data_IF_612492998959
#
_entry.id   IF_612492998959
#
_cell.length_a   1.000
_cell.length_b   1.000
_cell.length_c   1.000
_cell.angle_alpha   90.00
_cell.angle_beta   90.00
_cell.angle_gamma   90.00
#
_symmetry.space_group_name_H-M   'P 1'
#
loop_
_entity.id
_entity.type
_entity.pdbx_description
1 polymer ?
#
# COMPACT_ATOMS: atom_id res chain seq x y z
N UNK A 1 -11.73 -4.07 -10.15
CA UNK A 1 -12.01 -2.43 -10.04
C UNK A 1 -10.86 -1.95 -9.18
N UNK A 2 -10.23 -2.57 -8.38
CA UNK A 2 -9.09 -1.61 -7.15
C UNK A 2 -7.86 -1.12 -8.15
N UNK A 3 -7.57 -2.21 -9.92
CA UNK A 3 -6.14 -1.63 -9.92
C UNK A 3 -5.05 -1.67 -9.28
N UNK A 4 -5.04 -2.32 -7.98
CA UNK A 4 -3.70 -2.74 -6.99
C UNK A 4 -2.10 -2.86 -7.63
N UNK A 5 -2.60 -3.83 -9.17
CA UNK A 5 -1.52 -4.58 -9.29
C UNK A 5 -1.03 -3.16 -10.35
N UNK A 6 -0.90 -2.12 -10.21
CA UNK A 6 -0.40 -0.68 -11.11
C UNK A 6 1.03 -1.09 -10.70
N UNK A 7 0.88 -0.79 -9.34
CA UNK A 7 2.20 -0.73 -8.44
C UNK A 7 2.71 -1.72 -7.99
N UNK A 8 1.46 -2.69 -7.47
CA UNK A 8 2.12 -3.61 -6.71
C UNK A 8 2.11 -4.98 -8.04
N UNK A 9 2.92 -5.16 -8.98
CA UNK A 9 3.37 -5.71 -10.06
C UNK A 9 3.87 -6.82 -9.80
N UNK A 10 3.21 -8.20 -9.68
CA UNK A 10 3.86 -9.99 -9.91
C UNK A 10 5.06 -9.98 -10.65
N UNK A 11 6.42 -10.97 -10.12
CA UNK A 11 6.11 -11.29 -9.01
C UNK A 11 6.77 -11.09 -7.93
N UNK A 12 7.42 -9.82 -8.05
CA UNK A 12 7.69 -8.86 -6.60
C UNK A 12 6.94 -8.01 -6.00
N UNK A 13 5.74 -7.94 -6.81
CA UNK A 13 4.69 -7.57 -5.53
C UNK A 13 5.44 -5.70 -5.81
N UNK A 14 5.85 -4.96 -6.87
CA UNK A 14 6.79 -3.61 -6.77
C UNK A 14 6.72 -3.47 -8.49
N UNK A 15 6.49 -2.34 -8.97
CA UNK A 15 6.35 -2.34 -9.95
C UNK A 15 8.39 -1.98 -10.62
N UNK A 16 8.14 -2.53 -11.88
CA UNK A 16 9.93 -2.47 -12.33
C UNK A 16 9.94 -1.14 -13.04
N UNK A 17 11.13 -0.26 -12.58
CA UNK A 17 11.83 0.52 -13.25
C UNK A 17 11.72 1.78 -12.64
N UNK A 18 10.84 2.77 -12.24
CA UNK A 18 10.71 3.89 -11.78
C UNK A 18 8.89 3.65 -10.65
N UNK A 19 9.46 3.12 -9.21
CA UNK A 19 8.77 2.59 -8.31
C UNK A 19 8.43 3.71 -7.48
N UNK A 20 8.42 5.03 -7.57
CA UNK A 20 7.91 6.49 -6.91
C UNK A 20 7.35 7.03 -7.38
N UNK A 21 6.40 7.46 -6.29
CA UNK A 21 5.10 7.84 -6.32
C UNK A 21 5.04 9.69 -5.66
N UNK A 22 4.18 10.22 -5.84
CA UNK A 22 4.43 11.92 -4.67
C UNK A 22 3.52 11.30 -3.64
N UNK A 23 3.21 12.21 -2.55
CA UNK A 23 2.55 12.28 -1.36
C UNK A 23 0.90 11.97 -2.07
N UNK A 24 0.34 13.12 -3.23
CA UNK A 24 -0.65 13.29 -3.72
C UNK A 24 -1.42 11.95 -4.14
N UNK A 25 -0.41 11.08 -5.51
CA UNK A 25 -0.70 9.77 -5.60
C UNK A 25 -1.31 8.84 -4.94
N UNK A 26 -0.35 8.85 -3.53
CA UNK A 26 -0.75 7.54 -2.40
C UNK A 26 -1.86 8.13 -1.21
N UNK A 27 -2.06 9.37 -1.71
CA UNK A 27 -3.27 9.74 -0.62
C UNK A 27 -2.60 10.76 1.14
N UNK A 28 -1.39 10.90 0.95
CA UNK A 28 -0.87 10.84 2.35
C UNK A 28 0.10 12.51 2.22
N UNK A 29 0.80 13.08 3.66
CA UNK A 29 1.71 14.49 3.17
C UNK A 29 2.64 13.70 2.64
N UNK A 30 3.62 15.15 2.34
CA UNK A 30 4.78 14.85 1.76
C UNK A 30 5.84 14.66 2.87
N UNK A 31 5.94 15.05 4.11
CA UNK A 31 6.82 15.47 5.09
C UNK A 31 8.04 14.65 4.93
N UNK A 32 7.68 13.50 5.02
CA UNK A 32 8.99 12.57 4.97
C UNK A 32 9.23 12.04 3.53
N UNK A 33 9.11 12.55 2.48
CA UNK A 33 9.20 12.38 0.94
C UNK A 33 10.19 13.29 0.49
N UNK A 34 9.87 14.35 1.32
CA UNK A 34 10.58 15.64 1.12
C UNK A 34 12.27 15.69 1.78
N UNK A 35 12.65 14.67 2.29
CA UNK A 35 13.52 14.19 3.15
C UNK A 35 14.70 13.65 2.02
N UNK A 36 14.23 13.34 0.89
CA UNK A 36 14.51 12.11 -0.28
C UNK A 36 14.92 12.94 -1.01
N UNK A 37 15.83 12.79 -1.74
CA UNK A 37 16.57 13.30 -3.30
C UNK A 37 15.38 13.86 -4.35
N UNK A 38 14.42 12.46 -4.68
CA UNK A 38 13.61 12.64 -5.34
C UNK A 38 12.40 12.88 -4.64
N UNK A 39 11.82 13.19 -3.37
CA UNK A 39 10.87 13.35 -3.27
C UNK A 39 9.80 12.78 -2.50
N UNK A 40 10.08 11.64 -3.20
CA UNK A 40 9.00 10.57 -3.26
C UNK A 40 8.85 9.13 -2.09
N UNK A 41 8.18 8.57 -2.26
CA UNK A 41 7.61 7.43 -1.84
C UNK A 41 7.79 6.40 -2.44
N UNK A 42 8.72 4.97 -1.98
CA UNK A 42 8.60 3.98 -2.68
C UNK A 42 7.47 3.49 -2.70
N UNK A 43 6.82 2.18 -3.53
CA UNK A 43 6.11 1.08 -3.57
C UNK A 43 6.78 0.05 -2.98
N UNK A 44 6.32 -0.02 -1.42
CA UNK A 44 6.67 -1.19 -0.80
C UNK A 44 6.39 -2.38 -1.58
N UNK A 45 7.32 -3.67 -1.98
CA UNK A 45 7.11 -4.82 -1.85
C UNK A 45 5.65 -5.52 -1.11
N UNK A 46 4.84 -6.32 -1.34
CA UNK A 46 3.59 -7.17 -0.34
C UNK A 46 4.53 -8.49 -0.32
N UNK A 47 5.17 -8.82 -0.62
CA UNK A 47 5.88 -10.23 -0.80
C UNK A 47 6.04 -10.46 0.81
N UNK A 48 5.32 -11.31 1.38
CA UNK A 48 5.48 -12.00 2.96
C UNK A 48 5.22 -10.97 3.77
N UNK A 49 3.56 -10.37 2.98
CA UNK A 49 3.06 -8.76 3.56
C UNK A 49 2.68 -9.71 5.44
N UNK A 50 2.37 -11.02 5.86
CA UNK A 50 1.93 -11.77 6.85
C UNK A 50 3.38 -12.03 8.04
N UNK A 51 4.57 -11.42 7.50
CA UNK A 51 5.46 -11.31 8.31
C UNK A 51 5.38 -9.93 8.89
N UNK A 52 4.97 -8.96 7.68
CA UNK A 52 5.24 -7.50 8.09
C UNK A 52 4.19 -8.00 9.18
N UNK A 53 3.07 -8.18 9.57
CA UNK A 53 1.81 -7.60 10.07
C UNK A 53 2.56 -8.58 12.00
N UNK A 54 3.27 -9.34 11.75
CA UNK A 54 3.68 -9.72 12.49
C UNK A 54 5.01 -9.33 13.57
N UNK A 55 6.20 -8.61 12.59
CA UNK A 55 7.43 -7.99 12.71
C UNK A 55 6.91 -6.42 13.41
N UNK A 56 6.06 -5.31 12.31
CA UNK A 56 5.49 -3.93 12.55
C UNK A 56 4.50 -4.14 13.50
N UNK A 57 5.28 -4.31 14.68
CA UNK A 57 4.40 -3.32 15.78
C UNK A 57 3.62 -2.25 15.86
N UNK A 58 4.39 -1.50 15.37
CA UNK A 58 3.73 0.40 14.77
C UNK A 58 2.64 0.06 13.48
N UNK A 59 2.54 -0.98 13.28
CA UNK A 59 1.10 -0.40 12.45
C UNK A 59 1.59 -0.60 10.88
N UNK A 60 1.32 -0.43 10.11
CA UNK A 60 1.30 -0.77 8.41
C UNK A 60 1.93 1.19 7.79
N UNK A 61 2.63 1.08 6.89
CA UNK A 61 3.10 2.63 5.87
C UNK A 61 4.69 2.52 6.76
N UNK A 62 5.39 3.11 6.34
CA UNK A 62 6.78 3.50 6.74
C UNK A 62 6.69 4.20 8.14
N UNK A 63 5.46 5.06 8.71
CA UNK A 63 5.43 5.55 9.83
C UNK A 63 3.98 4.67 10.51
N UNK A 64 3.58 3.94 10.48
CA UNK A 64 2.80 3.07 10.85
C UNK A 64 1.42 3.55 11.11
N UNK A 65 0.89 4.73 10.40
CA UNK A 65 -0.38 5.33 10.52
C UNK A 65 -1.58 4.69 10.13
N UNK A 66 -1.04 3.27 9.66
CA UNK A 66 -2.48 2.18 9.18
C UNK A 66 -2.11 0.94 10.68
N UNK A 67 -3.29 0.84 11.38
CA UNK A 67 -2.99 -0.03 12.68
C UNK A 67 -3.28 -1.64 11.66
N UNK A 68 -4.07 -1.92 10.40
CA UNK A 68 -4.38 -2.71 10.12
C UNK A 68 -4.39 -2.81 8.62
N UNK A 69 -4.44 -4.35 7.85
CA UNK A 69 -4.31 -4.04 6.57
C UNK A 69 -5.60 -3.35 5.95
N UNK A 70 -6.98 -3.47 7.03
CA UNK A 70 -8.27 -3.51 6.63
C UNK A 70 -8.00 -1.66 5.99
N UNK A 71 -7.31 -1.14 6.89
CA UNK A 71 -7.37 0.57 7.44
C UNK A 71 -6.28 0.53 6.02
N UNK A 72 -5.97 0.26 5.70
CA UNK A 72 -5.01 0.72 4.24
C UNK A 72 -5.43 0.36 2.72
N UNK A 73 -6.58 -0.75 2.78
CA UNK A 73 -7.35 -0.84 1.96
C UNK A 73 -8.52 0.25 1.80
N UNK A 74 -8.73 0.35 2.65
CA UNK A 74 -10.14 1.73 3.09
C UNK A 74 -9.37 3.12 2.73
N UNK A 75 -8.15 3.14 2.89
CA UNK A 75 -7.85 4.67 2.67
C UNK A 75 -7.65 4.73 1.07
N UNK A 76 -6.86 3.66 0.30
CA UNK A 76 -7.08 3.57 -1.16
C UNK A 76 -8.37 3.30 -1.74
N UNK A 77 -9.33 2.84 -1.29
CA UNK A 77 -10.51 2.68 -1.34
C UNK A 77 -11.44 4.48 -1.77
N UNK A 78 -11.54 5.16 -0.63
CA UNK A 78 -11.37 6.13 -0.43
C UNK A 78 -10.90 7.29 -1.61
N UNK A 79 -9.60 7.06 -1.52
CA UNK A 79 -8.40 8.15 -2.24
C UNK A 79 -8.97 7.88 -3.62
N UNK A 80 -8.61 7.14 -4.11
CA UNK A 80 -8.41 6.66 -5.52
C UNK A 80 -10.39 6.23 -6.01
N UNK A 81 -11.52 6.82 -5.04
CA UNK A 81 -12.77 6.17 -5.44
C UNK A 81 -13.12 4.70 -6.31
N UNK A 82 -12.12 3.90 -5.42
CA UNK A 82 -13.23 2.51 -6.14
C UNK A 82 -14.03 1.91 -6.16
N UNK A 83 -15.07 2.12 -4.78
CA UNK A 83 -16.29 2.03 -4.80
C UNK A 83 -16.38 0.26 -4.38
N UNK A 84 -14.82 -0.36 -3.67
CA UNK A 84 -15.23 -1.49 -3.14
C UNK A 84 -16.01 -2.03 -2.14
N UNK A 85 -16.82 -2.92 -2.67
CA UNK A 85 -17.63 -3.71 -1.66
C UNK A 85 -17.38 -4.52 -0.48
N UNK A 86 -17.58 -4.27 0.66
CA UNK A 86 -17.09 -5.21 1.82
C UNK A 86 -16.74 -6.61 0.80
N UNK A 87 -17.32 -7.39 0.39
CA UNK A 87 -16.87 -8.70 -0.15
C UNK A 87 -15.51 -8.74 -0.65
N UNK A 88 -15.16 -7.20 -1.85
CA UNK A 88 -14.25 -7.28 -2.63
C UNK A 88 -13.31 -7.16 -1.66
N UNK A 89 -13.58 -6.43 -0.84
CA UNK A 89 -12.06 -5.56 0.41
C UNK A 89 -11.79 -6.58 1.16
N UNK A 90 -12.68 -7.96 1.70
CA UNK A 90 -12.44 -8.81 2.30
C UNK A 90 -11.56 -9.99 1.14
N UNK A 91 -11.83 -10.12 0.32
CA UNK A 91 -11.14 -11.14 -0.63
C UNK A 91 -9.89 -10.67 -1.39
N UNK A 92 -9.75 -9.20 -1.19
CA UNK A 92 -8.64 -8.77 -1.40
C UNK A 92 -7.89 -8.95 -0.37
N UNK A 93 -7.86 -8.80 0.94
CA UNK A 93 -7.64 -8.79 2.19
C UNK A 93 -6.81 -10.26 2.42
N UNK A 94 -7.76 -11.40 2.43
CA UNK A 94 -7.16 -12.71 2.02
C UNK A 94 -6.32 -13.26 1.20
N UNK A 95 -6.40 -12.41 -0.02
CA UNK A 95 -5.55 -12.64 -1.08
C UNK A 95 -4.02 -12.25 -0.60
N UNK A 96 -4.07 -11.12 -0.33
CA UNK A 96 -2.60 -10.31 0.50
C UNK A 96 -1.89 -10.85 1.38
N UNK A 97 -2.64 -11.65 1.85
CA UNK A 97 -2.23 -12.78 3.54
C UNK A 97 -1.21 -14.11 2.37
N UNK A 98 -2.07 -14.34 1.51
CA UNK A 98 -2.02 -15.64 0.85
C UNK A 98 -0.23 -15.41 -0.23
N UNK A 99 0.50 -14.14 -0.21
CA UNK A 99 1.55 -13.46 -1.01
C UNK A 99 2.68 -13.46 -0.13
#
# INVERSE_FOLDING_TARGET
>A
KAKCGTCHVPPLFTEPGWNLHTADEIGIDDFQAMRSPDERYRTASLRALWDIEKIHKGGFYHDGRFATLDDVVEHYDGHLSLDLTDQEKSDLIEYLKSI
#
